data_IF_566797335378
#
_entry.id   IF_566797335378
#
_cell.length_a   1.000
_cell.length_b   1.000
_cell.length_c   1.000
_cell.angle_alpha   90.00
_cell.angle_beta   90.00
_cell.angle_gamma   90.00
#
_symmetry.space_group_name_H-M   'P 1'
#
loop_
_entity.id
_entity.type
_entity.pdbx_description
1 polymer ?
#
# COMPACT_ATOMS: atom_id res chain seq x y z
N UNK A 1 -41.36 14.22 9.57
CA UNK A 1 -40.30 14.44 8.43
C UNK A 1 -39.11 13.77 8.66
N UNK A 2 -38.92 12.64 7.32
CA UNK A 2 -38.34 12.21 7.12
C UNK A 2 -36.38 12.51 7.03
N UNK A 3 -35.63 12.21 7.40
CA UNK A 3 -34.43 11.56 6.91
C UNK A 3 -33.40 10.61 7.89
N UNK A 4 -33.52 9.42 7.16
CA UNK A 4 -32.77 8.52 7.25
C UNK A 4 -31.84 8.37 6.35
N UNK A 5 -30.25 8.89 7.31
CA UNK A 5 -29.24 8.83 6.41
C UNK A 5 -28.99 7.51 6.09
N UNK A 6 -29.58 6.17 5.50
CA UNK A 6 -29.14 4.93 5.20
C UNK A 6 -27.66 4.52 4.84
N UNK A 7 -26.63 3.70 5.08
CA UNK A 7 -25.62 2.98 4.58
C UNK A 7 -24.69 3.63 4.17
N UNK A 8 -23.42 3.71 5.04
CA UNK A 8 -22.49 2.62 4.62
C UNK A 8 -21.69 2.21 5.61
N UNK A 9 -21.67 0.89 6.11
CA UNK A 9 -21.34 -0.04 6.68
C UNK A 9 -20.11 -0.18 6.49
N UNK A 10 -18.96 1.39 6.46
CA UNK A 10 -17.72 1.29 7.15
C UNK A 10 -17.27 0.10 7.85
N UNK A 11 -16.71 -0.99 7.16
CA UNK A 11 -16.34 -2.14 7.87
C UNK A 11 -14.48 -1.50 8.21
N UNK A 12 -14.74 -0.70 9.46
CA UNK A 12 -13.73 -0.23 9.88
C UNK A 12 -12.73 -1.31 11.12
N UNK A 13 -13.78 -2.84 11.28
CA UNK A 13 -13.09 -3.65 11.80
C UNK A 13 -11.90 -4.56 11.38
N UNK A 14 -11.23 -4.57 10.16
CA UNK A 14 -10.24 -5.23 9.87
C UNK A 14 -8.89 -3.87 9.17
N UNK A 15 -9.13 -2.69 10.34
CA UNK A 15 -7.15 -2.47 10.28
C UNK A 15 -6.55 -3.45 11.28
N UNK A 16 -6.43 -4.93 10.59
CA UNK A 16 -5.65 -5.65 12.13
C UNK A 16 -4.71 -4.68 12.77
N UNK A 17 -4.98 -4.03 13.90
CA UNK A 17 -3.86 -3.64 14.58
C UNK A 17 -2.60 -4.41 14.59
N UNK A 18 -2.45 -5.64 14.55
CA UNK A 18 -1.33 -6.40 14.68
C UNK A 18 -0.37 -6.77 13.31
N UNK A 19 -0.97 -5.45 12.29
CA UNK A 19 -0.29 -5.41 11.05
C UNK A 19 1.07 -4.07 11.33
N UNK A 20 2.27 -4.78 10.79
CA UNK A 20 3.29 -3.72 11.22
C UNK A 20 2.69 -2.53 10.19
N UNK A 21 3.30 -1.65 10.67
CA UNK A 21 3.06 -0.42 9.08
C UNK A 21 4.15 -0.57 8.19
N UNK A 22 5.56 -1.12 8.06
CA UNK A 22 6.06 -1.23 7.20
C UNK A 22 5.38 -2.21 6.18
N UNK A 23 4.64 -2.95 6.60
CA UNK A 23 3.74 -3.92 5.21
C UNK A 23 2.43 -2.84 4.70
N UNK A 24 2.26 -1.36 5.67
CA UNK A 24 0.61 -0.95 4.91
C UNK A 24 0.97 -0.25 3.58
N UNK A 25 0.79 0.42 3.03
CA UNK A 25 1.00 0.88 1.59
C UNK A 25 0.69 2.54 2.21
N UNK A 26 1.91 3.39 2.02
CA UNK A 26 2.05 4.91 2.77
C UNK A 26 0.12 5.88 2.47
N UNK A 27 0.41 5.29 1.26
CA UNK A 27 -1.12 6.17 0.32
C UNK A 27 -2.41 5.54 0.82
N UNK A 28 -2.55 4.00 0.65
CA UNK A 28 -3.82 3.38 0.40
C UNK A 28 -4.16 2.80 1.65
N UNK A 29 -2.44 2.94 2.91
CA UNK A 29 -3.11 2.31 4.13
C UNK A 29 -3.36 0.42 4.27
N UNK A 30 -3.21 -0.02 3.35
CA UNK A 30 -3.51 -1.27 3.24
C UNK A 30 -2.32 -2.12 3.33
N UNK A 31 -2.41 -3.26 3.26
CA UNK A 31 -1.32 -4.61 3.08
C UNK A 31 -0.42 -4.48 2.08
N UNK A 32 0.40 -4.38 1.59
CA UNK A 32 0.58 -4.51 -0.12
C UNK A 32 1.07 -5.54 -0.04
N UNK A 33 0.52 -6.11 -1.35
CA UNK A 33 0.52 -7.74 -1.98
C UNK A 33 1.97 -7.51 -3.06
N UNK A 34 2.25 -6.58 -3.75
CA UNK A 34 3.44 -6.67 -4.24
C UNK A 34 3.91 -5.05 -3.88
N UNK A 35 4.86 -5.23 -2.84
CA UNK A 35 5.60 -4.41 -2.70
C UNK A 35 6.72 -3.87 -3.54
N UNK A 36 6.53 -2.89 -3.65
CA UNK A 36 7.84 -2.24 -4.87
C UNK A 36 8.86 -1.16 -4.07
N UNK A 37 9.93 -1.07 -3.83
CA UNK A 37 10.85 -0.10 -3.52
C UNK A 37 11.13 1.01 -4.40
N UNK A 38 10.19 2.09 -4.27
CA UNK A 38 11.05 3.59 -5.10
C UNK A 38 12.84 3.94 -4.49
N UNK A 39 13.49 3.94 -5.50
CA UNK A 39 14.93 4.23 -5.20
C UNK A 39 14.97 5.60 -4.71
N UNK A 40 13.91 6.47 -5.76
CA UNK A 40 14.15 7.82 -5.21
C UNK A 40 14.10 8.45 -3.46
N UNK A 41 12.64 8.36 -3.16
CA UNK A 41 12.54 8.19 -1.69
C UNK A 41 12.99 7.33 -1.07
N UNK A 42 13.35 6.05 -1.18
CA UNK A 42 13.43 4.76 -0.12
C UNK A 42 12.77 4.09 0.17
N UNK A 43 10.81 4.73 -0.07
CA UNK A 43 9.68 4.12 0.23
C UNK A 43 9.24 3.05 -0.49
N UNK A 44 8.83 2.35 0.36
CA UNK A 44 8.28 1.15 -0.18
C UNK A 44 6.45 1.03 -0.37
N UNK A 45 6.16 0.96 -1.65
CA UNK A 45 4.62 1.36 -1.93
C UNK A 45 4.18 0.05 -2.39
N UNK A 46 2.75 -0.68 -3.06
CA UNK A 46 2.44 -1.42 -3.79
C UNK A 46 2.75 -1.08 -5.01
N UNK A 47 2.76 -2.40 -5.94
CA UNK A 47 2.70 -2.28 -7.31
C UNK A 47 1.43 -1.32 -7.78
N UNK A 48 0.63 -1.76 -7.69
CA UNK A 48 -0.84 -1.02 -7.95
C UNK A 48 -0.72 0.52 -7.60
N UNK A 49 -0.58 1.27 -6.22
CA UNK A 49 0.02 2.68 -6.18
C UNK A 49 1.20 2.74 -7.13
N UNK A 50 1.93 2.11 -7.25
CA UNK A 50 3.37 2.58 -8.50
C UNK A 50 2.43 3.25 -9.93
N UNK A 51 1.61 1.90 -9.97
CA UNK A 51 1.43 1.80 -11.39
C UNK A 51 0.02 3.40 -11.57
N UNK A 52 -0.64 3.51 -10.73
CA UNK A 52 -1.43 4.51 -10.72
C UNK A 52 -0.59 5.99 -10.75
N UNK A 53 0.60 6.01 -9.82
CA UNK A 53 1.37 7.04 -10.17
C UNK A 53 2.05 7.18 -11.55
N UNK A 54 2.18 6.30 -12.03
CA UNK A 54 2.75 6.09 -13.70
C UNK A 54 1.88 6.72 -14.39
N UNK A 55 0.34 6.19 -14.38
CA UNK A 55 -0.38 6.45 -15.57
C UNK A 55 -1.00 8.20 -15.17
N UNK A 56 -0.79 8.91 -13.52
CA UNK A 56 -0.36 10.42 -13.53
C UNK A 56 0.52 10.64 -14.12
N UNK A 57 0.92 11.57 -12.90
CA UNK A 57 1.95 12.68 -13.86
C UNK A 57 3.60 11.76 -13.60
N UNK A 58 3.35 10.54 -13.19
CA UNK A 58 4.86 10.23 -12.76
C UNK A 58 6.13 10.42 -11.81
N UNK A 59 5.26 11.07 -10.84
CA UNK A 59 6.21 12.12 -10.08
C UNK A 59 6.07 11.38 -8.04
N UNK A 60 7.15 11.09 -7.85
CA UNK A 60 7.14 10.31 -6.06
C UNK A 60 6.28 11.42 -5.18
N UNK A 61 5.20 11.07 -4.48
CA UNK A 61 4.67 11.58 -3.87
C UNK A 61 5.10 12.58 -2.85
N UNK A 62 6.00 11.97 -2.12
CA UNK A 62 6.84 12.25 -1.26
C UNK A 62 8.56 13.17 -1.87
N UNK A 63 9.16 12.53 -2.50
CA UNK A 63 9.95 13.22 -3.01
C UNK A 63 9.85 13.83 -4.12
N UNK A 64 8.66 14.06 -4.41
CA UNK A 64 8.38 15.10 -5.89
C UNK A 64 8.97 15.10 -6.67
N UNK A 65 9.90 14.10 -6.76
CA UNK A 65 11.48 13.67 -8.12
C UNK A 65 10.30 12.78 -8.91
N UNK A 66 10.60 13.06 -10.50
CA UNK A 66 10.46 12.16 -11.31
C UNK A 66 11.01 10.81 -11.40
N UNK A 67 9.20 9.95 -11.07
CA UNK A 67 9.89 8.22 -10.92
C UNK A 67 9.85 7.57 -12.88
N UNK A 68 10.27 6.51 -12.84
CA UNK A 68 10.43 5.77 -13.58
C UNK A 68 10.86 4.11 -13.29
N UNK A 69 10.18 3.48 -14.48
CA UNK A 69 10.15 2.26 -14.22
C UNK A 69 11.27 1.33 -13.97
N UNK A 70 12.74 1.96 -14.13
CA UNK A 70 14.27 2.17 -14.11
C UNK A 70 14.67 2.38 -12.36
N UNK A 71 13.45 3.23 -11.84
CA UNK A 71 13.59 3.61 -10.57
C UNK A 71 12.62 2.78 -9.50
N UNK A 72 12.43 1.39 -9.93
CA UNK A 72 11.71 0.80 -8.51
C UNK A 72 12.52 -0.65 -8.89
N UNK A 73 12.56 -1.13 -7.47
CA UNK A 73 13.19 -2.86 -7.24
C UNK A 73 11.69 -3.32 -6.54
N UNK A 74 11.40 -4.52 -7.14
CA UNK A 74 10.77 -5.28 -6.10
C UNK A 74 10.74 -5.94 -5.15
N UNK A 75 10.28 -5.73 -3.81
CA UNK A 75 10.90 -5.85 -2.64
C UNK A 75 10.54 -7.63 -2.01
N UNK A 76 11.26 -8.33 -2.45
CA UNK A 76 10.15 -9.91 -2.44
C UNK A 76 10.82 -10.40 -0.87
N UNK A 77 11.58 -9.79 -0.52
CA UNK A 77 12.02 -10.01 1.15
C UNK A 77 10.79 -9.58 1.93
N UNK A 78 10.42 -8.54 1.26
CA UNK A 78 9.09 -7.82 2.38
C UNK A 78 8.01 -8.34 1.87
N UNK A 79 7.66 -9.04 0.51
CA UNK A 79 6.25 -9.62 0.13
C UNK A 79 6.28 -10.85 1.00
N UNK A 80 7.21 -11.63 1.12
CA UNK A 80 7.35 -13.05 1.47
C UNK A 80 7.09 -12.75 3.63
N UNK A 81 7.34 -12.25 4.09
CA UNK A 81 7.51 -11.56 5.51
C UNK A 81 5.44 -11.22 5.48
N UNK A 82 5.40 -10.43 4.60
CA UNK A 82 3.42 -10.15 4.78
C UNK A 82 2.84 -11.33 4.25
N UNK A 83 3.41 -12.65 2.98
CA UNK A 83 2.42 -13.69 3.27
C UNK A 83 2.77 -14.64 4.47
N UNK A 84 4.10 -14.88 4.71
CA UNK A 84 4.11 -15.08 6.10
C UNK A 84 2.80 -14.60 7.69
N UNK A 85 2.79 -13.42 7.86
CA UNK A 85 2.10 -12.46 8.18
C UNK A 85 0.68 -13.32 8.14
N UNK A 86 0.42 -12.83 6.77
CA UNK A 86 -1.01 -13.11 6.49
C UNK A 86 -1.27 -14.89 6.85
N UNK A 87 -0.38 -15.81 6.58
CA UNK A 87 -0.62 -16.86 6.92
C UNK A 87 -0.78 -17.29 8.41
N UNK A 88 0.11 -16.70 9.68
CA UNK A 88 0.26 -16.40 10.70
C UNK A 88 -1.28 -16.36 11.05
N UNK A 89 -1.96 -15.06 10.87
CA UNK A 89 -3.47 -14.39 11.37
C UNK A 89 -4.68 -14.77 11.15
N UNK A 90 -4.16 -16.62 9.92
CA UNK A 90 -5.60 -17.72 9.98
C UNK A 90 -5.37 -18.46 10.15
N UNK A 91 -4.96 -18.66 12.03
CA UNK A 91 -4.56 -19.68 12.68
C UNK A 91 -5.49 -19.78 13.78
#
# INVERSE_FOLDING_TARGET
MPEKTSENDINDDIINDDVPEEFLDPLTFTIMENPVLMLTSKITIDRSTFNQIMLNDRIDPFSRLPLDESQIVDNAELREKIEDFKKKGTS
#
